data_IF_569871640991
#
_entry.id   IF_569871640991
#
_cell.length_a   1.000
_cell.length_b   1.000
_cell.length_c   1.000
_cell.angle_alpha   90.00
_cell.angle_beta   90.00
_cell.angle_gamma   90.00
#
_symmetry.space_group_name_H-M   'P 1'
#
loop_
_entity.id
_entity.type
_entity.pdbx_description
1 polymer ?
#
# COMPACT_ATOMS: atom_id res chain seq x y z
N UNK A 1 22.15 -1.14 -3.30
CA UNK A 1 22.51 -2.62 -2.50
C UNK A 1 21.27 -3.44 -2.82
N UNK A 2 21.78 -4.49 -2.83
CA UNK A 2 20.52 -5.55 -3.41
C UNK A 2 20.31 -6.60 -2.05
N UNK A 3 19.26 -7.07 -1.84
CA UNK A 3 18.56 -7.98 -0.76
C UNK A 3 18.14 -8.64 -1.60
N UNK A 4 18.26 -10.38 -0.69
CA UNK A 4 17.26 -11.67 -0.72
C UNK A 4 15.97 -10.92 -0.57
N UNK A 5 15.10 -11.09 -1.73
CA UNK A 5 13.86 -10.22 -1.33
C UNK A 5 13.13 -11.44 -0.86
N UNK A 6 11.90 -11.22 0.73
CA UNK A 6 11.39 -12.15 1.28
C UNK A 6 9.90 -12.10 0.99
N UNK A 7 9.44 -13.72 0.47
CA UNK A 7 8.77 -14.30 -0.18
C UNK A 7 8.12 -15.22 0.64
N UNK A 8 7.78 -14.66 1.65
CA UNK A 8 6.32 -15.96 2.39
C UNK A 8 5.36 -15.84 2.31
N UNK A 9 4.60 -14.73 1.73
CA UNK A 9 3.66 -14.20 0.99
C UNK A 9 3.22 -13.10 0.26
N UNK A 10 3.14 -12.87 -0.45
CA UNK A 10 2.41 -11.76 -1.16
C UNK A 10 2.90 -10.26 -0.63
N UNK A 11 2.23 -10.14 0.70
CA UNK A 11 2.26 -9.04 1.75
C UNK A 11 3.59 -8.68 1.47
N UNK A 12 4.61 -9.65 2.18
CA UNK A 12 5.77 -9.80 2.62
C UNK A 12 6.81 -9.00 1.30
N UNK A 13 6.74 -9.62 0.45
CA UNK A 13 7.03 -8.98 -0.83
C UNK A 13 6.84 -7.70 -1.68
N UNK A 14 5.30 -7.33 -0.99
CA UNK A 14 5.09 -5.89 -1.08
C UNK A 14 5.60 -4.82 -0.90
N UNK A 15 5.89 -5.17 0.58
CA UNK A 15 6.47 -4.65 1.84
C UNK A 15 8.05 -4.48 1.64
N UNK A 16 8.82 -5.90 1.21
CA UNK A 16 9.94 -5.53 0.97
C UNK A 16 10.36 -4.63 0.12
N UNK A 17 9.75 -4.47 -0.88
CA UNK A 17 10.18 -3.46 -2.28
C UNK A 17 9.76 -2.31 -1.80
N UNK A 18 8.70 -1.43 -0.73
CA UNK A 18 8.44 -0.80 -0.12
C UNK A 18 9.17 0.04 0.81
N UNK A 19 10.06 -0.75 1.58
CA UNK A 19 10.82 -0.39 2.78
C UNK A 19 12.10 0.76 2.35
N UNK A 20 12.22 1.85 3.13
CA UNK A 20 13.66 2.34 3.39
C UNK A 20 14.43 2.45 4.05
N UNK A 21 15.37 2.24 4.25
CA UNK A 21 16.99 2.36 5.06
C UNK A 21 17.60 3.69 4.83
N UNK A 22 17.91 4.09 6.12
CA UNK A 22 18.86 4.98 6.34
C UNK A 22 20.38 4.46 6.40
N UNK A 23 20.14 3.05 6.62
CA UNK A 23 21.63 2.43 6.32
C UNK A 23 22.03 1.72 5.25
N UNK A 24 23.49 1.83 4.68
CA UNK A 24 24.54 1.66 3.78
C UNK A 24 25.26 2.51 3.28
N UNK A 25 26.15 2.17 2.93
CA UNK A 25 26.62 3.57 1.45
C UNK A 25 25.99 4.92 1.14
N UNK A 26 27.16 5.72 1.97
CA UNK A 26 26.49 7.12 2.06
C UNK A 26 25.29 7.34 2.94
N UNK A 27 25.07 6.67 4.05
CA UNK A 27 23.58 6.41 5.08
C UNK A 27 24.54 6.38 6.23
N UNK A 28 23.76 6.11 7.16
CA UNK A 28 24.07 6.07 8.71
C UNK A 28 25.08 5.09 9.26
N UNK A 29 25.45 4.66 10.15
CA UNK A 29 25.98 3.10 11.12
C UNK A 29 25.05 3.51 12.51
N UNK A 30 24.54 1.74 12.67
CA UNK A 30 23.95 2.20 13.77
C UNK A 30 24.25 2.27 15.16
N UNK A 31 25.42 2.59 15.32
CA UNK A 31 26.29 2.97 16.24
C UNK A 31 26.34 3.93 16.33
N UNK A 32 26.25 4.66 15.07
CA UNK A 32 26.45 6.32 14.83
C UNK A 32 24.70 7.01 15.21
N UNK A 33 23.88 6.10 15.02
CA UNK A 33 22.61 6.78 14.45
C UNK A 33 22.26 6.66 16.52
N UNK A 34 22.10 8.50 16.95
CA UNK A 34 21.19 8.93 17.88
C UNK A 34 19.96 8.62 17.88
N UNK A 35 18.85 9.42 18.92
CA UNK A 35 17.65 8.94 18.69
C UNK A 35 16.81 10.36 17.74
N UNK A 36 17.69 11.24 17.67
CA UNK A 36 17.27 12.55 16.80
C UNK A 36 16.63 11.11 14.93
N UNK A 37 17.76 10.98 14.45
CA UNK A 37 17.15 10.19 13.33
C UNK A 37 16.28 8.76 13.12
N UNK A 38 15.96 8.72 14.59
CA UNK A 38 15.13 7.44 14.55
C UNK A 38 13.82 7.90 15.05
N UNK A 39 13.26 9.37 15.43
CA UNK A 39 12.23 9.85 16.22
C UNK A 39 11.43 10.01 14.89
N UNK A 40 9.83 10.13 15.15
CA UNK A 40 8.80 10.40 14.51
C UNK A 40 9.02 12.26 13.94
N UNK A 41 9.26 12.40 12.49
CA UNK A 41 9.30 13.93 12.39
C UNK A 41 8.07 14.20 11.72
N UNK A 42 7.18 15.59 12.18
CA UNK A 42 6.22 15.78 11.30
C UNK A 42 6.00 15.60 10.00
N UNK A 43 7.19 15.65 9.02
CA UNK A 43 7.55 15.52 7.66
C UNK A 43 7.21 14.39 7.00
N UNK A 44 7.52 13.19 7.81
CA UNK A 44 6.73 11.78 7.95
C UNK A 44 4.93 11.81 7.71
N UNK A 45 4.37 12.36 7.75
CA UNK A 45 3.20 12.38 7.83
C UNK A 45 3.06 12.44 5.99
N UNK A 46 1.70 10.82 6.26
CA UNK A 46 1.87 10.78 4.44
C UNK A 46 2.58 10.17 3.76
N UNK A 47 3.90 9.86 4.13
CA UNK A 47 5.28 9.92 3.29
C UNK A 47 5.83 8.64 3.72
N UNK A 48 6.12 8.43 5.30
CA UNK A 48 6.95 7.05 5.87
C UNK A 48 5.87 6.70 7.55
N UNK A 49 5.35 5.36 7.21
CA UNK A 49 4.53 4.61 7.98
C UNK A 49 5.14 4.91 9.90
N UNK A 50 4.76 5.90 10.61
CA UNK A 50 5.39 5.66 12.03
C UNK A 50 5.27 4.48 12.85
N UNK A 51 4.56 3.43 12.23
CA UNK A 51 4.46 2.49 13.12
C UNK A 51 5.63 1.18 12.89
N UNK A 52 5.70 1.21 11.24
CA UNK A 52 5.91 -0.36 10.93
C UNK A 52 7.18 0.28 10.63
N UNK A 53 8.49 -0.28 11.64
CA UNK A 53 9.96 -0.34 12.03
C UNK A 53 10.43 -1.66 12.45
N UNK A 54 11.28 -2.61 12.00
CA UNK A 54 11.83 -3.72 13.24
C UNK A 54 11.97 -2.90 14.58
N UNK A 55 11.99 -4.06 15.29
CA UNK A 55 11.93 -4.20 16.51
C UNK A 55 13.57 -4.31 16.92
N UNK A 56 14.24 -3.60 18.39
CA UNK A 56 15.57 -3.66 18.39
C UNK A 56 16.57 -2.56 17.96
N UNK A 57 17.78 -2.90 17.49
CA UNK A 57 18.94 -1.54 17.06
C UNK A 57 18.93 -1.23 15.63
N UNK A 58 17.30 -1.18 15.18
CA UNK A 58 17.33 -0.88 13.87
C UNK A 58 16.11 -0.04 13.70
N UNK A 59 15.33 -0.11 15.13
CA UNK A 59 14.00 0.42 15.21
C UNK A 59 14.66 2.46 14.76
N UNK A 60 13.45 2.33 13.81
CA UNK A 60 13.50 4.20 13.23
C UNK A 60 14.30 4.43 12.04
N UNK A 61 15.57 3.60 11.72
CA UNK A 61 15.76 3.32 11.20
C UNK A 61 15.50 2.99 9.19
N UNK A 62 15.11 1.85 9.49
CA UNK A 62 14.53 1.17 8.34
C UNK A 62 12.82 0.97 8.76
N UNK A 63 12.49 1.87 7.70
CA UNK A 63 11.13 2.24 7.67
C UNK A 63 10.15 1.76 6.55
N UNK A 64 8.87 2.01 6.58
CA UNK A 64 8.16 1.45 5.25
C UNK A 64 7.36 2.67 4.95
N UNK A 65 7.26 3.10 2.99
CA UNK A 65 6.49 4.14 2.81
C UNK A 65 4.91 3.90 2.66
N UNK A 66 4.57 5.18 3.23
CA UNK A 66 3.33 5.14 3.39
C UNK A 66 2.13 4.43 1.84
N UNK A 67 1.13 4.41 2.11
CA UNK A 67 0.31 3.77 1.60
C UNK A 67 0.10 4.52 0.22
N UNK A 68 -0.34 5.84 -0.22
CA UNK A 68 -0.30 6.41 -1.17
C UNK A 68 1.30 7.38 -1.57
N UNK A 69 2.21 7.22 -0.81
CA UNK A 69 3.46 8.07 -1.14
C UNK A 69 3.70 7.22 -2.33
N UNK A 70 4.50 8.15 -2.87
CA UNK A 70 5.71 7.94 -4.47
C UNK A 70 6.88 8.39 -3.91
N UNK A 71 7.74 7.92 -4.48
CA UNK A 71 9.24 8.81 -4.75
C UNK A 71 9.03 9.75 -6.25
N UNK A 72 9.51 11.23 -6.20
CA UNK A 72 10.09 11.81 -7.24
C UNK A 72 11.37 11.29 -7.91
N UNK A 73 11.38 11.95 -9.18
CA UNK A 73 12.48 11.71 -9.95
C UNK A 73 13.55 12.38 -9.19
N UNK A 74 13.73 13.16 -8.69
CA UNK A 74 15.01 13.51 -7.60
C UNK A 74 15.22 12.51 -6.34
N UNK A 75 14.07 11.69 -5.89
CA UNK A 75 14.69 10.70 -5.06
C UNK A 75 13.60 11.36 -3.69
N UNK A 76 13.32 12.00 -3.61
CA UNK A 76 12.26 12.65 -2.30
C UNK A 76 10.77 12.62 -2.50
N UNK A 77 10.37 11.80 -0.99
CA UNK A 77 8.53 11.30 -0.97
C UNK A 77 8.00 12.59 -0.82
N UNK A 78 6.79 12.04 -2.06
CA UNK A 78 5.83 13.10 -1.90
C UNK A 78 4.44 12.13 -1.70
N UNK A 79 3.61 13.26 -1.18
CA UNK A 79 2.29 12.60 -0.60
C UNK A 79 1.08 13.50 -1.14
N UNK A 80 0.47 12.79 -1.76
CA UNK A 80 -0.55 13.57 -2.43
C UNK A 80 -1.81 13.87 -1.56
N UNK A 81 -2.37 14.95 -2.20
CA UNK A 81 -3.49 15.99 -1.43
C UNK A 81 -4.60 16.31 -2.42
N UNK A 82 -5.84 16.54 -1.98
CA UNK A 82 -7.27 17.13 -2.61
C UNK A 82 -6.63 18.51 -2.59
N UNK A 83 -7.12 19.78 -3.55
CA UNK A 83 -7.00 20.83 -3.71
C UNK A 83 -8.82 21.51 -3.28
N UNK A 84 -8.36 22.21 -2.82
CA UNK A 84 -9.52 23.23 -1.95
C UNK A 84 -9.28 24.46 -3.14
N UNK A 85 -10.49 24.93 -3.18
CA UNK A 85 -10.65 26.07 -4.24
C UNK A 85 -10.97 26.96 -3.50
N UNK A 86 -9.99 27.97 -3.41
CA UNK A 86 -10.49 29.07 -2.57
C UNK A 86 -11.69 29.98 -2.78
N UNK A 87 -12.47 30.12 -4.00
CA UNK A 87 -13.19 31.01 -4.33
C UNK A 87 -14.27 30.39 -4.29
N UNK A 88 -14.58 29.59 -4.26
CA UNK A 88 -16.07 28.49 -4.09
C UNK A 88 -15.96 27.52 -2.78
N UNK A 89 -14.58 27.45 -1.87
CA UNK A 89 -14.88 26.62 -0.67
C UNK A 89 -14.82 25.41 -1.03
N UNK A 90 -14.95 24.70 -1.90
CA UNK A 90 -15.48 23.81 -2.78
C UNK A 90 -13.75 22.53 -3.08
N UNK A 91 -13.66 21.26 -1.95
CA UNK A 91 -12.50 20.19 -2.01
C UNK A 91 -13.20 19.61 -3.75
N UNK A 92 -11.44 19.73 -4.46
CA UNK A 92 -12.02 19.20 -6.00
C UNK A 92 -11.52 17.96 -6.09
N UNK A 93 -11.59 17.63 -7.02
CA UNK A 93 -10.83 15.97 -7.28
C UNK A 93 -9.50 15.73 -7.42
N UNK A 94 -9.13 17.09 -7.92
CA UNK A 94 -7.71 17.17 -8.61
C UNK A 94 -6.66 16.91 -7.37
N UNK A 95 -5.99 15.54 -7.41
CA UNK A 95 -4.59 15.63 -6.59
C UNK A 95 -3.32 16.23 -7.14
N UNK A 96 -2.82 16.57 -5.71
CA UNK A 96 -1.64 17.16 -6.00
C UNK A 96 -0.90 16.51 -5.55
N UNK A 97 0.73 16.16 -5.70
CA UNK A 97 1.31 15.68 -5.09
C UNK A 97 2.81 16.44 -4.38
N UNK A 98 2.89 16.68 -3.21
CA UNK A 98 3.92 17.58 -2.56
C UNK A 98 5.19 16.77 -1.79
N UNK A 99 6.13 17.48 -1.60
CA UNK A 99 6.92 17.19 -0.93
C UNK A 99 7.17 18.00 -0.08
N UNK A 100 7.86 17.55 0.68
CA UNK A 100 7.44 17.82 2.73
C UNK A 100 7.57 19.53 2.51
N UNK A 101 8.60 20.43 1.91
CA UNK A 101 8.94 21.65 2.14
C UNK A 101 7.84 22.59 1.33
N UNK A 102 7.50 21.91 0.12
CA UNK A 102 6.21 22.36 -0.23
C UNK A 102 5.76 22.52 0.74
N UNK A 103 4.59 21.29 1.55
CA UNK A 103 3.70 20.95 2.28
C UNK A 103 3.44 22.19 3.36
N UNK A 104 4.80 22.13 3.53
CA UNK A 104 5.02 23.42 4.76
C UNK A 104 4.50 25.17 4.42
N UNK A 105 4.03 25.15 3.10
CA UNK A 105 3.69 26.52 3.00
C UNK A 105 2.22 26.43 3.36
N UNK A 106 1.54 25.35 3.47
CA UNK A 106 -0.46 25.49 3.36
C UNK A 106 -1.33 24.68 4.21
N UNK A 107 -2.00 25.18 4.54
CA UNK A 107 -3.34 24.49 5.71
C UNK A 107 -3.77 23.32 5.30
N UNK A 108 -3.67 22.23 5.63
CA UNK A 108 -4.15 20.65 5.17
C UNK A 108 -5.37 20.44 5.97
N UNK A 109 -6.52 20.30 5.50
CA UNK A 109 -7.55 19.34 6.63
C UNK A 109 -7.42 18.38 6.61
N UNK A 110 -8.41 17.93 7.30
CA UNK A 110 -8.36 16.21 7.34
C UNK A 110 -9.20 15.44 6.54
N UNK A 111 -9.20 14.56 6.17
CA UNK A 111 -9.75 13.49 5.57
C UNK A 111 -11.08 13.27 5.93
N UNK A 112 -11.19 13.47 7.49
CA UNK A 112 -12.30 12.87 8.14
C UNK A 112 -13.41 14.06 8.33
N UNK A 113 -13.26 14.90 7.80
CA UNK A 113 -13.97 16.41 7.63
C UNK A 113 -15.22 16.19 6.59
N UNK A 114 -16.49 16.77 7.52
CA UNK A 114 -17.63 16.41 6.73
C UNK A 114 -17.89 17.36 5.91
N UNK A 115 -18.16 16.49 4.66
CA UNK A 115 -18.42 17.69 3.29
C UNK A 115 -19.76 17.78 2.96
N UNK A 116 -20.41 18.28 2.36
CA UNK A 116 -21.50 18.54 1.81
C UNK A 116 -21.85 17.82 0.46
N UNK A 117 -22.82 17.63 -0.27
CA UNK A 117 -23.06 17.13 -2.11
C UNK A 117 -22.40 18.16 -2.44
N UNK A 118 -22.22 19.11 -2.36
CA UNK A 118 -21.50 20.33 -3.55
C UNK A 118 -19.66 19.88 -3.22
N UNK A 119 -18.99 19.33 -2.05
CA UNK A 119 -17.90 19.44 -1.48
C UNK A 119 -17.29 20.63 -0.77
N UNK A 120 -18.25 20.69 -0.32
CA UNK A 120 -17.95 22.19 0.58
C UNK A 120 -17.81 21.82 2.45
N UNK A 121 -17.00 22.30 2.86
CA UNK A 121 -17.16 22.06 4.19
C UNK A 121 -18.11 22.13 4.85
N UNK A 122 -19.13 21.43 5.75
CA UNK A 122 -20.14 21.79 6.94
C UNK A 122 -19.86 22.71 8.20
N UNK A 123 -18.72 22.16 8.52
CA UNK A 123 -18.59 23.01 9.74
C UNK A 123 -17.81 24.23 9.79
N UNK A 124 -18.14 25.30 10.54
CA UNK A 124 -17.56 26.34 10.27
C UNK A 124 -16.56 26.78 10.30
N UNK A 125 -15.51 25.24 11.70
CA UNK A 125 -14.13 25.26 12.08
C UNK A 125 -14.02 23.67 11.58
N UNK A 126 -12.98 23.85 10.84
CA UNK A 126 -12.29 22.41 9.98
C UNK A 126 -11.00 21.85 10.91
N UNK A 127 -10.60 21.16 11.06
CA UNK A 127 -9.69 20.89 11.74
C UNK A 127 -8.27 20.29 10.59
N UNK A 128 -7.38 21.00 11.23
CA UNK A 128 -6.56 21.12 9.64
C UNK A 128 -5.24 21.26 10.72
N UNK A 129 -4.02 20.59 9.63
CA UNK A 129 -2.91 20.41 10.13
C UNK A 129 -1.61 21.89 9.44
N UNK A 130 -1.01 22.67 10.14
CA UNK A 130 0.05 23.38 9.60
C UNK A 130 1.39 22.86 10.18
N UNK A 131 2.31 22.44 9.62
CA UNK A 131 3.50 21.82 9.99
C UNK A 131 3.33 20.83 11.00
N UNK A 132 3.94 20.96 12.45
CA UNK A 132 3.43 20.31 13.38
C UNK A 132 2.32 20.43 14.22
N UNK A 133 1.56 21.89 13.91
CA UNK A 133 0.62 22.02 14.44
C UNK A 133 -0.80 21.52 14.09
N UNK A 134 -1.42 21.23 14.95
CA UNK A 134 -3.11 20.87 14.66
C UNK A 134 -3.94 22.77 14.45
N UNK A 135 -4.73 22.83 13.98
CA UNK A 135 -5.47 24.05 14.02
C UNK A 135 -7.03 23.36 13.75
N UNK A 136 -7.78 24.87 14.60
CA UNK A 136 -8.85 24.83 14.03
C UNK A 136 -9.30 25.97 13.17
N UNK A 137 -9.09 25.96 11.75
CA UNK A 137 -9.47 26.97 11.10
C UNK A 137 -11.13 27.00 10.48
N UNK A 138 -11.37 28.23 10.19
CA UNK A 138 -12.03 28.58 8.53
C UNK A 138 -11.91 27.71 8.12
N UNK A 139 -12.65 27.04 6.85
CA UNK A 139 -13.15 26.87 5.83
C UNK A 139 -12.30 27.13 4.32
N UNK A 140 -12.62 28.68 4.94
CA UNK A 140 -11.77 29.60 3.75
C UNK A 140 -10.51 29.56 3.71
N UNK A 141 -9.41 29.13 5.30
CA UNK A 141 -8.06 29.19 5.00
C UNK A 141 -7.77 27.94 4.96
N UNK A 142 -7.79 27.02 4.22
CA UNK A 142 -8.20 25.52 4.00
C UNK A 142 -7.13 25.49 2.14
N UNK A 143 -6.27 25.04 2.34
CA UNK A 143 -5.37 24.65 0.81
C UNK A 143 -5.37 23.63 0.23
N UNK A 144 -5.60 22.40 1.07
CA UNK A 144 -5.67 21.40 0.79
C UNK A 144 -6.12 20.26 1.68
N UNK A 145 -6.76 19.17 1.36
CA UNK A 145 -7.47 18.31 2.51
C UNK A 145 -6.71 16.84 1.85
N UNK A 146 -6.72 16.06 2.95
CA UNK A 146 -6.00 14.67 2.88
C UNK A 146 -6.90 13.89 1.73
N UNK A 147 -6.41 12.92 1.31
CA UNK A 147 -7.10 12.21 0.51
C UNK A 147 -7.86 11.03 1.67
N UNK A 148 -7.10 10.45 2.50
CA UNK A 148 -7.63 9.06 3.15
C UNK A 148 -6.78 9.48 4.65
N UNK A 149 -7.79 8.88 5.37
CA UNK A 149 -7.23 8.43 6.83
C UNK A 149 -5.74 7.25 6.92
N UNK A 150 -5.89 6.36 5.73
CA UNK A 150 -5.18 5.50 5.24
C UNK A 150 -4.06 5.88 4.92
N UNK A 151 -3.52 7.00 5.05
CA UNK A 151 -2.32 7.69 3.92
C UNK A 151 -1.60 8.26 4.98
N UNK A 152 -1.77 7.95 6.48
CA UNK A 152 -0.52 8.04 7.16
C UNK A 152 -0.12 7.03 7.74
N UNK A 153 -0.08 5.60 7.26
CA UNK A 153 0.33 4.41 7.51
C UNK A 153 0.52 3.18 6.42
N UNK A 154 1.63 2.82 6.50
CA UNK A 154 1.91 1.67 5.41
C UNK A 154 0.69 0.65 5.04
N UNK A 155 0.71 -0.13 3.90
CA UNK A 155 0.16 -0.91 3.40
C UNK A 155 0.21 -2.44 4.62
N UNK A 156 1.32 -2.40 5.44
CA UNK A 156 0.58 -3.59 6.07
C UNK A 156 -0.02 -2.75 7.77
N UNK A 157 0.65 -2.11 8.09
CA UNK A 157 -0.52 -1.23 8.82
C UNK A 157 -1.90 -1.28 8.58
N UNK A 158 -2.13 -0.61 7.20
CA UNK A 158 -3.45 -0.27 7.17
C UNK A 158 -4.19 -1.62 6.95
N UNK A 159 -3.56 -2.83 7.18
CA UNK A 159 -4.59 -4.28 7.16
C UNK A 159 -4.59 -4.51 8.63
N UNK A 160 -4.53 -3.87 9.72
CA UNK A 160 -4.74 -4.13 11.10
C UNK A 160 -6.19 -3.40 10.93
N UNK A 161 -7.27 -4.56 11.69
CA UNK A 161 -8.27 -3.79 11.94
C UNK A 161 -8.66 -2.92 13.42
N UNK A 162 -8.80 -1.96 13.71
CA UNK A 162 -9.49 -1.35 14.50
C UNK A 162 -8.07 -0.72 15.26
N UNK A 163 -7.29 -0.53 13.68
CA UNK A 163 -5.72 0.34 14.30
C UNK A 163 -5.92 1.76 15.55
N UNK A 164 -6.69 2.13 15.30
CA UNK A 164 -6.64 3.32 16.38
C UNK A 164 -7.18 3.12 18.02
N UNK A 165 -7.97 1.90 18.19
CA UNK A 165 -7.99 1.58 19.41
C UNK A 165 -6.56 0.41 20.48
N UNK A 166 -5.38 0.37 18.99
CA UNK A 166 -4.28 -0.37 19.38
C UNK A 166 -3.46 0.38 19.74
N UNK A 167 -2.39 0.31 21.29
CA UNK A 167 -1.44 0.45 21.29
C UNK A 167 -0.26 0.54 19.95
N UNK A 168 0.48 1.27 20.19
CA UNK A 168 1.64 1.62 18.92
C UNK A 168 2.44 0.33 19.21
N UNK A 169 3.04 0.42 20.18
CA UNK A 169 3.89 -0.88 20.20
C UNK A 169 3.15 -2.44 19.84
N UNK A 170 2.24 -2.84 20.39
CA UNK A 170 1.07 -3.79 19.51
C UNK A 170 0.72 -3.47 18.45
N UNK A 171 0.38 -2.69 17.73
CA UNK A 171 0.88 -2.70 16.54
C UNK A 171 1.68 -2.69 15.71
N UNK A 172 2.99 -1.64 15.97
CA UNK A 172 4.36 -2.48 15.46
C UNK A 172 4.26 -3.81 15.23
N UNK A 173 4.12 -4.81 16.34
CA UNK A 173 4.70 -5.86 16.37
C UNK A 173 3.72 -6.72 15.60
N UNK A 174 1.95 -6.85 15.27
CA UNK A 174 1.18 -6.83 14.74
C UNK A 174 1.48 -6.83 13.10
N UNK A 175 2.20 -5.34 12.65
CA UNK A 175 2.17 -5.34 11.15
C UNK A 175 3.67 -6.00 10.88
N UNK A 176 4.39 -6.32 11.66
CA UNK A 176 5.86 -7.39 11.09
C UNK A 176 5.26 -8.64 11.65
N UNK A 177 4.28 -9.21 12.39
CA UNK A 177 4.01 -10.25 12.06
C UNK A 177 3.32 -10.97 10.90
N UNK A 178 2.22 -9.84 10.54
CA UNK A 178 1.37 -10.24 9.31
C UNK A 178 2.20 -10.87 8.14
N UNK A 179 3.52 -9.83 7.71
CA UNK A 179 4.49 -10.02 6.72
C UNK A 179 5.32 -11.92 6.98
N UNK A 180 5.43 -12.41 8.25
CA UNK A 180 5.84 -13.71 8.13
C UNK A 180 4.61 -14.88 8.63
N UNK A 181 3.64 -14.20 7.79
CA UNK A 181 2.16 -15.53 8.02
C UNK A 181 2.44 -16.43 6.62
N UNK A 182 2.39 -17.60 6.55
CA UNK A 182 2.40 -18.85 5.81
C UNK A 182 1.35 -18.92 5.24
N UNK A 183 1.34 -18.69 3.70
CA UNK A 183 0.06 -19.30 2.78
C UNK A 183 -0.82 -20.67 3.36
N UNK A 184 -1.91 -20.48 3.61
CA UNK A 184 -2.32 -21.76 4.00
C UNK A 184 -3.04 -22.49 3.01
N UNK A 185 -2.42 -24.02 2.84
CA UNK A 185 -3.37 -24.72 1.40
C UNK A 185 -5.20 -24.30 1.11
N UNK A 186 -5.93 -23.99 2.17
CA UNK A 186 -7.24 -23.71 2.27
C UNK A 186 -7.45 -22.48 2.61
N UNK A 187 -7.58 -21.38 1.62
CA UNK A 187 -7.19 -20.14 2.68
C UNK A 187 -8.72 -18.95 3.03
N UNK A 188 -9.29 -18.61 3.72
CA UNK A 188 -10.58 -18.41 3.83
C UNK A 188 -10.17 -16.74 4.09
N UNK A 189 -11.07 -15.67 3.84
CA UNK A 189 -11.24 -14.15 3.37
C UNK A 189 -11.06 -14.08 5.40
N UNK A 190 -10.93 -13.24 5.83
CA UNK A 190 -10.83 -12.31 7.08
C UNK A 190 -12.51 -11.85 7.33
N UNK A 191 -13.15 -12.28 8.51
CA UNK A 191 -14.46 -11.77 8.80
C UNK A 191 -14.48 -10.38 9.33
N UNK A 192 -13.47 -10.07 9.67
CA UNK A 192 -13.13 -8.59 9.66
C UNK A 192 -12.28 -8.23 9.33
N UNK A 193 -12.68 -7.01 8.20
CA UNK A 193 -10.83 -6.34 7.56
C UNK A 193 -11.51 -4.94 7.90
N UNK A 194 -10.43 -4.28 6.39
CA UNK A 194 -10.62 -2.94 6.42
C UNK A 194 -10.81 -2.59 5.12
N UNK A 195 -11.03 -2.97 4.05
CA UNK A 195 -11.70 -3.08 2.71
C UNK A 195 -10.06 -2.93 1.93
N UNK A 196 -9.41 -2.62 2.05
CA UNK A 196 -7.65 -2.33 1.54
C UNK A 196 -7.18 -3.70 0.72
N UNK A 197 -7.60 -4.71 1.77
CA UNK A 197 -6.98 -5.97 1.41
C UNK A 197 -6.93 -6.29 0.12
N UNK A 198 -8.33 -6.37 -0.51
CA UNK A 198 -8.47 -6.70 -1.99
C UNK A 198 -7.61 -5.91 -3.20
N UNK A 199 -7.78 -4.81 -2.54
CA UNK A 199 -6.38 -3.66 -3.45
C UNK A 199 -5.32 -4.29 -3.41
N UNK A 200 -5.02 -4.74 -2.22
CA UNK A 200 -3.51 -5.43 -1.89
C UNK A 200 -3.44 -6.10 -2.83
N UNK A 201 -4.21 -7.13 -2.49
CA UNK A 201 -4.01 -8.63 -3.47
C UNK A 201 -3.35 -8.58 -4.85
N UNK A 202 -4.86 -7.36 -5.27
CA UNK A 202 -4.77 -7.33 -6.80
C UNK A 202 -3.72 -6.79 -7.37
N UNK A 203 -2.93 -5.86 -6.67
CA UNK A 203 -1.70 -4.96 -6.84
C UNK A 203 -0.51 -5.54 -6.32
N UNK A 204 -0.49 -6.38 -5.81
CA UNK A 204 0.71 -6.75 -5.29
C UNK A 204 1.55 -8.27 -6.05
N UNK A 205 0.91 -8.35 -7.16
CA UNK A 205 1.40 -9.25 -8.78
C UNK A 205 1.24 -10.67 -8.45
N UNK A 206 0.27 -10.82 -7.00
CA UNK A 206 0.17 -12.45 -6.68
C UNK A 206 -0.90 -12.94 -7.45
N UNK A 207 -1.83 -11.84 -8.48
CA UNK A 207 -3.03 -11.97 -9.19
C UNK A 207 -2.56 -11.71 -10.65
N UNK A 208 -2.62 -13.07 -11.42
CA UNK A 208 -2.71 -12.70 -12.60
C UNK A 208 -3.99 -11.79 -13.44
N UNK A 209 -3.83 -10.64 -13.87
CA UNK A 209 -4.83 -9.82 -14.16
C UNK A 209 -4.49 -10.17 -15.77
N UNK A 210 -6.34 -9.23 -16.18
CA UNK A 210 -6.45 -9.60 -17.75
C UNK A 210 -5.36 -8.11 -18.62
N UNK A 211 -5.17 -8.24 -19.48
CA UNK A 211 -4.50 -6.59 -20.28
C UNK A 211 -5.86 -5.85 -20.92
N UNK A 212 -6.57 -7.03 -21.51
CA UNK A 212 -7.89 -5.80 -22.24
C UNK A 212 -9.02 -7.16 -22.20
N UNK A 213 -10.35 -6.25 -22.45
CA UNK A 213 -11.28 -7.17 -22.67
C UNK A 213 -11.46 -7.75 -23.59
N UNK A 214 -11.74 -8.81 -23.51
CA UNK A 214 -12.01 -10.33 -24.42
C UNK A 214 -12.45 -11.30 -23.68
N UNK A 215 -11.98 -12.58 -24.50
CA UNK A 215 -12.78 -14.15 -24.24
C UNK A 215 -11.63 -15.06 -24.25
N UNK A 216 -11.87 -16.04 -23.59
CA UNK A 216 -10.74 -17.10 -22.68
C UNK A 216 -11.00 -17.97 -24.08
N UNK A 217 -9.99 -18.08 -24.65
CA UNK A 217 -9.66 -18.94 -25.78
C UNK A 217 -9.09 -19.93 -25.40
N UNK A 218 -7.97 -20.16 -24.54
CA UNK A 218 -7.78 -21.74 -24.20
C UNK A 218 -7.34 -21.81 -22.13
N UNK A 219 -7.48 -22.62 -21.81
CA UNK A 219 -6.92 -22.68 -20.29
C UNK A 219 -6.07 -23.66 -20.28
N UNK A 220 -4.92 -23.67 -19.96
CA UNK A 220 -4.15 -24.94 -19.83
C UNK A 220 -3.81 -24.73 -17.95
N UNK A 221 -3.40 -26.08 -17.60
CA UNK A 221 -2.40 -25.79 -16.00
C UNK A 221 -1.43 -24.85 -16.11
N UNK A 222 -0.47 -24.16 -16.93
CA UNK A 222 0.54 -23.68 -17.20
C UNK A 222 0.69 -22.48 -17.92
N UNK A 223 -0.55 -22.00 -19.01
CA UNK A 223 -1.01 -21.03 -18.97
C UNK A 223 -2.58 -21.20 -19.95
N UNK A 224 -3.27 -19.36 -19.80
CA UNK A 224 -3.92 -19.02 -20.24
C UNK A 224 -3.96 -18.39 -21.59
N UNK A 225 -4.80 -18.23 -22.71
CA UNK A 225 -4.62 -17.77 -23.26
C UNK A 225 -6.00 -16.86 -23.64
N UNK A 226 -6.11 -15.63 -23.64
CA UNK A 226 -7.15 -14.64 -24.08
C UNK A 226 -7.13 -13.95 -25.26
N UNK A 227 -7.99 -14.01 -25.99
CA UNK A 227 -8.11 -13.51 -27.31
C UNK A 227 -9.06 -11.74 -27.33
N UNK A 228 -8.39 -10.94 -27.14
CA UNK A 228 -8.31 -9.54 -26.80
C UNK A 228 -9.54 -9.25 -27.92
N UNK A 229 -10.20 -7.88 -27.66
CA UNK A 229 -11.25 -7.32 -28.87
C UNK A 229 -11.04 -6.37 -29.50
N UNK A 230 -9.42 -6.40 -29.26
CA UNK A 230 -8.58 -5.88 -30.13
C UNK A 230 -8.41 -6.69 -31.61
N UNK A 231 -8.41 -8.54 -31.17
CA UNK A 231 -8.08 -8.93 -32.04
C UNK A 231 -6.35 -9.95 -31.58
N UNK A 232 -5.80 -9.40 -30.53
CA UNK A 232 -4.37 -9.62 -30.20
C UNK A 232 -4.97 -10.58 -29.06
N UNK A 233 -3.77 -11.92 -29.14
CA UNK A 233 -4.00 -12.88 -28.44
C UNK A 233 -3.12 -12.45 -27.09
N UNK A 234 -3.26 -12.63 -25.84
CA UNK A 234 -2.18 -12.70 -24.98
C UNK A 234 -2.34 -13.82 -24.37
N UNK A 235 -1.03 -14.23 -24.33
CA UNK A 235 -0.60 -15.59 -23.33
C UNK A 235 -0.32 -15.28 -21.99
N UNK A 236 -0.93 -15.54 -20.57
CA UNK A 236 -0.75 -15.71 -19.58
C UNK A 236 0.04 -17.02 -18.81
N UNK A 237 1.46 -17.03 -19.03
CA UNK A 237 1.96 -18.08 -18.54
C UNK A 237 2.22 -18.04 -17.01
N UNK A 238 1.95 -19.55 -16.66
CA UNK A 238 1.70 -19.70 -15.11
C UNK A 238 2.62 -20.22 -14.15
N UNK A 239 3.20 -19.59 -12.89
CA UNK A 239 4.27 -20.72 -12.48
C UNK A 239 3.49 -21.92 -11.64
N UNK A 240 4.13 -23.46 -12.18
CA UNK A 240 3.88 -24.26 -11.57
C UNK A 240 5.09 -24.74 -10.19
N UNK A 241 4.79 -25.11 -9.23
CA UNK A 241 5.30 -25.76 -8.51
C UNK A 241 6.80 -24.68 -7.85
N UNK A 242 6.82 -23.90 -8.17
CA UNK A 242 8.29 -23.29 -7.94
C UNK A 242 8.84 -22.90 -6.40
N UNK A 243 9.84 -23.39 -5.98
CA UNK A 243 10.25 -23.23 -4.34
C UNK A 243 10.32 -21.22 -4.09
N UNK A 244 9.80 -20.79 -3.42
CA UNK A 244 10.22 -19.48 -3.28
C UNK A 244 11.49 -19.16 -2.35
N UNK A 245 12.19 -18.00 -2.05
CA UNK A 245 13.17 -17.81 -1.52
C UNK A 245 13.01 -18.65 -0.17
N UNK A 246 12.52 -18.56 0.64
CA UNK A 246 11.78 -18.88 1.88
C UNK A 246 11.45 -20.39 2.17
N UNK A 247 11.84 -21.20 1.17
CA UNK A 247 11.02 -22.68 0.85
C UNK A 247 9.30 -22.84 0.72
N UNK A 248 8.63 -21.90 0.43
CA UNK A 248 7.21 -21.94 0.27
C UNK A 248 7.07 -22.59 -1.48
N UNK A 249 5.58 -23.10 -1.53
CA UNK A 249 5.71 -23.47 -2.81
C UNK A 249 4.77 -22.55 -3.20
N UNK A 250 4.92 -22.04 -4.29
CA UNK A 250 4.51 -21.26 -5.49
C UNK A 250 3.38 -21.82 -6.48
N UNK A 251 2.56 -22.10 -6.51
CA UNK A 251 1.69 -22.64 -7.84
C UNK A 251 0.62 -21.64 -7.80
N UNK A 252 0.37 -21.19 -9.39
CA UNK A 252 -0.94 -20.57 -10.16
C UNK A 252 -1.59 -21.46 -10.52
N UNK A 253 -3.36 -21.02 -9.78
CA UNK A 253 -4.13 -22.04 -10.62
C UNK A 253 -5.35 -21.20 -11.38
N UNK A 254 -5.58 -21.61 -12.77
CA UNK A 254 -6.45 -20.56 -13.16
C UNK A 254 -7.39 -20.90 -12.40
N UNK A 255 -8.61 -19.23 -12.60
CA UNK A 255 -10.03 -19.20 -11.88
C UNK A 255 -10.95 -19.54 -13.25
N UNK A 256 -11.04 -19.31 -14.74
CA UNK A 256 -11.73 -18.39 -15.69
C UNK A 256 -11.40 -20.12 -16.21
N UNK A 257 -12.48 -19.77 -17.45
CA UNK A 257 -13.29 -21.42 -18.20
C UNK A 257 -13.23 -20.86 -19.91
N UNK A 258 -12.62 -21.80 -20.36
CA UNK A 258 -12.14 -21.64 -21.79
C UNK A 258 -14.20 -20.75 -22.60
N UNK A 259 -13.96 -19.95 -23.24
CA UNK A 259 -15.34 -19.44 -23.69
C UNK A 259 -16.21 -17.90 -22.80
N UNK A 260 -15.31 -17.88 -21.49
CA UNK A 260 -15.66 -16.64 -20.24
C UNK A 260 -15.10 -15.43 -21.18
N UNK A 261 -16.11 -14.19 -20.65
CA UNK A 261 -15.52 -12.88 -21.01
C UNK A 261 -15.26 -12.47 -19.90
N UNK A 262 -13.68 -11.89 -20.09
CA UNK A 262 -13.21 -11.05 -19.30
C UNK A 262 -13.37 -9.50 -19.42
N UNK A 263 -13.37 -9.01 -18.19
CA UNK A 263 -12.55 -7.35 -18.43
C UNK A 263 -11.60 -7.16 -17.74
N UNK A 264 -10.96 -6.02 -18.67
CA UNK A 264 -9.49 -5.68 -18.93
C UNK A 264 -9.45 -5.51 -16.48
N UNK A 265 -7.87 -5.34 -16.34
CA UNK A 265 -7.63 -5.86 -14.99
C UNK A 265 -9.03 -6.92 -14.14
N UNK A 266 -9.50 -7.76 -15.01
CA UNK A 266 -10.09 -8.95 -13.82
C UNK A 266 -8.86 -9.76 -13.67
N UNK A 267 -9.08 -10.71 -12.59
CA UNK A 267 -8.30 -11.67 -11.76
C UNK A 267 -8.53 -12.88 -12.69
N UNK A 268 -7.43 -13.57 -13.35
CA UNK A 268 -7.86 -14.60 -14.09
C UNK A 268 -6.70 -15.82 -13.07
N UNK A 269 -6.38 -16.15 -12.72
CA UNK A 269 -5.53 -16.66 -11.86
C UNK A 269 -5.11 -15.95 -10.19
N UNK A 270 -4.75 -17.46 -9.55
CA UNK A 270 -5.09 -16.95 -8.04
C UNK A 270 -3.53 -18.05 -7.61
N UNK A 271 -2.60 -17.34 -6.75
CA UNK A 271 -1.60 -17.73 -5.94
C UNK A 271 -2.06 -19.16 -4.82
N UNK A 272 -2.12 -20.47 -5.17
CA UNK A 272 -1.97 -21.40 -4.23
C UNK A 272 -1.09 -21.67 -3.86
N UNK A 273 -0.86 -22.58 -2.44
CA UNK A 273 0.24 -22.58 -2.26
C UNK A 273 -0.20 -24.31 -1.98
N UNK A 274 0.83 -25.52 -2.35
CA UNK A 274 0.59 -26.71 -2.15
C UNK A 274 1.34 -27.29 -1.13
N UNK A 275 0.95 -27.79 -0.44
CA UNK A 275 1.39 -29.00 0.75
C UNK A 275 2.79 -29.35 -0.07
N UNK A 276 3.92 -29.06 0.53
CA UNK A 276 5.41 -29.61 0.12
C UNK A 276 5.08 -31.63 -0.02
N UNK A 277 5.55 -32.18 -1.11
CA UNK A 277 5.88 -33.63 -1.29
C UNK A 277 6.47 -34.35 -0.05
N UNK A 278 6.60 -33.90 1.01
CA UNK A 278 7.55 -34.17 2.35
C UNK A 278 6.12 -34.10 3.71
N UNK A 279 5.22 -33.58 3.28
CA UNK A 279 4.02 -33.42 4.11
C UNK A 279 2.53 -34.44 3.92
N UNK A 280 2.78 -34.93 2.47
CA UNK A 280 2.06 -35.93 1.63
C UNK A 280 2.02 -37.30 2.57
#
# INVERSE_FOLDING_TARGET
MSQFMDQNNPLAELRHKRRISALGPGGLSRERAGFEVRDIHYSHYGRMCPIETPEGPNIGLITSLATFAKINQYGFIEAPYRKVDKETGRVTDEIVYMTADTEDEFVIAQANEPLDEEGRFIDKKVSARYRDEILEVPGSRIDYMDISPRQLVSVVTACIPFLENDDANRALMGSNMQCQAVPLLTTDSPIVGTGIEHKIAKDSGSAVLTKEDGVVEKVAADQIVIKGDSGIRHTHKLIKFARSNQSCCINYRPIVKEGERVKKNDIICLLYTSPSPRDA
#
